data_IF_427080372687
#
_entry.id   IF_427080372687
#
_cell.length_a   1.000
_cell.length_b   1.000
_cell.length_c   1.000
_cell.angle_alpha   90.00
_cell.angle_beta   90.00
_cell.angle_gamma   90.00
#
_symmetry.space_group_name_H-M   'P 1'
#
loop_
_entity.id
_entity.type
_entity.pdbx_description
1 polymer ?
#
# COMPACT_ATOMS: atom_id res chain seq x y z
N UNK A 1 85.17 37.05 -11.95
CA UNK A 1 85.10 35.07 -11.89
C UNK A 1 83.82 35.23 -11.49
N UNK A 2 82.40 35.63 -11.58
CA UNK A 2 81.30 35.22 -11.20
C UNK A 2 80.34 33.93 -11.24
N UNK A 3 80.28 33.35 -10.43
CA UNK A 3 79.76 31.52 -10.70
C UNK A 3 78.24 32.13 -10.27
N UNK A 4 77.46 31.62 -11.56
CA UNK A 4 76.08 31.93 -11.54
C UNK A 4 75.29 29.90 -10.94
N UNK A 5 75.38 30.38 -9.72
CA UNK A 5 74.52 29.69 -9.20
C UNK A 5 72.69 29.12 -10.16
N UNK A 6 72.58 28.21 -10.59
CA UNK A 6 71.05 27.50 -11.29
C UNK A 6 70.60 26.76 -9.90
N UNK A 7 69.56 27.29 -9.53
CA UNK A 7 68.28 27.19 -8.73
C UNK A 7 67.14 26.35 -9.90
N UNK A 8 67.33 24.81 -9.72
CA UNK A 8 66.52 24.48 -10.03
C UNK A 8 65.26 23.78 -9.23
N UNK A 9 63.98 24.10 -9.60
CA UNK A 9 62.29 24.56 -8.85
C UNK A 9 62.42 22.79 -9.41
N UNK A 10 61.75 21.95 -8.57
CA UNK A 10 61.70 20.69 -8.57
C UNK A 10 60.01 21.42 -8.40
N UNK A 11 59.14 20.89 -9.53
CA UNK A 11 57.74 20.64 -9.37
C UNK A 11 57.23 19.46 -8.66
N UNK A 12 56.39 19.40 -7.63
CA UNK A 12 55.59 18.54 -7.09
C UNK A 12 54.45 18.43 -7.72
N UNK A 13 54.22 17.40 -8.78
CA UNK A 13 52.50 17.22 -8.74
C UNK A 13 52.06 16.23 -7.77
N UNK A 14 51.06 16.60 -7.14
CA UNK A 14 50.61 16.38 -6.42
C UNK A 14 48.86 15.16 -7.05
N UNK A 15 48.56 14.32 -7.30
CA UNK A 15 48.20 14.01 -8.10
C UNK A 15 46.89 13.07 -7.26
N UNK A 16 46.07 13.98 -6.95
CA UNK A 16 44.94 14.13 -6.22
C UNK A 16 43.70 12.44 -6.75
N UNK A 17 44.19 11.08 -6.51
CA UNK A 17 42.97 10.19 -6.60
C UNK A 17 41.95 10.24 -6.25
N UNK A 18 40.85 10.52 -6.36
CA UNK A 18 39.40 10.73 -5.99
C UNK A 18 39.20 9.28 -6.40
N UNK A 19 39.10 8.46 -4.93
CA UNK A 19 38.37 7.40 -5.02
C UNK A 19 36.90 7.47 -5.44
N UNK A 20 36.18 7.04 -6.48
CA UNK A 20 35.34 6.83 -6.45
C UNK A 20 34.42 5.78 -5.88
N UNK A 21 33.87 5.50 -4.50
CA UNK A 21 33.30 4.45 -4.46
C UNK A 21 32.12 4.10 -4.88
N UNK A 22 31.77 3.50 -5.83
CA UNK A 22 30.38 3.10 -6.30
C UNK A 22 30.18 1.84 -5.56
N UNK A 23 29.17 2.73 -4.74
CA UNK A 23 28.20 1.97 -4.18
C UNK A 23 27.40 1.29 -4.85
N UNK A 24 27.63 0.36 -5.58
CA UNK A 24 26.49 -0.39 -6.27
C UNK A 24 25.61 -0.94 -5.44
N UNK A 25 23.97 -0.07 -5.27
CA UNK A 25 22.80 -0.21 -4.89
C UNK A 25 22.65 -1.86 -5.05
N UNK A 26 22.54 -3.19 -4.77
CA UNK A 26 21.95 -4.10 -4.91
C UNK A 26 20.28 -3.84 -4.74
N UNK A 27 20.09 -3.77 -6.02
CA UNK A 27 18.91 -4.05 -6.46
C UNK A 27 18.39 -5.20 -6.02
N UNK A 28 17.16 -4.29 -5.12
CA UNK A 28 16.50 -6.01 -4.02
C UNK A 28 15.45 -6.89 -5.17
N UNK A 29 15.97 -7.66 -5.33
CA UNK A 29 14.90 -8.37 -6.33
C UNK A 29 13.61 -8.04 -6.00
N UNK A 30 12.13 -7.43 -6.92
CA UNK A 30 11.41 -7.36 -7.15
C UNK A 30 10.48 -9.02 -6.68
N UNK A 31 9.85 -8.84 -5.71
CA UNK A 31 9.10 -10.09 -5.34
C UNK A 31 7.57 -10.45 -5.92
N UNK A 32 7.94 -11.40 -6.47
CA UNK A 32 6.41 -11.17 -7.57
C UNK A 32 5.92 -12.53 -6.70
N UNK A 33 4.53 -12.89 -6.62
CA UNK A 33 3.33 -14.04 -5.93
C UNK A 33 2.60 -14.00 -6.72
N UNK A 34 1.82 -15.31 -7.83
CA UNK A 34 1.33 -15.20 -7.88
C UNK A 34 0.58 -14.24 -9.22
N UNK A 35 2.21 -13.58 -10.19
CA UNK A 35 1.65 -12.06 -10.95
C UNK A 35 1.59 -11.07 -10.37
N UNK A 36 1.51 -11.10 -9.16
CA UNK A 36 1.69 -9.64 -8.42
C UNK A 36 2.72 -9.39 -7.29
N UNK A 37 3.07 -7.94 -7.44
CA UNK A 37 4.29 -7.74 -6.74
C UNK A 37 3.82 -7.23 -5.49
N UNK A 38 4.79 -7.96 -4.69
CA UNK A 38 4.69 -7.53 -2.95
C UNK A 38 6.12 -6.72 -2.61
N UNK A 39 5.82 -5.76 -2.44
CA UNK A 39 6.99 -4.42 -1.96
C UNK A 39 6.97 -4.85 -0.57
N UNK A 40 8.29 -4.86 0.43
CA UNK A 40 8.80 -5.03 1.51
C UNK A 40 8.85 -3.89 2.58
N UNK A 41 7.86 -3.51 2.97
CA UNK A 41 8.04 -1.77 3.52
C UNK A 41 8.77 -1.69 4.75
N UNK A 42 9.54 -3.54 5.48
CA UNK A 42 10.03 -2.99 6.44
C UNK A 42 8.99 -3.24 7.78
N UNK A 43 7.76 -3.54 7.30
CA UNK A 43 6.79 -4.21 8.39
C UNK A 43 6.47 -5.16 8.55
N UNK A 44 5.80 -5.90 9.22
CA UNK A 44 5.19 -7.75 9.36
C UNK A 44 4.64 -8.10 8.42
N UNK A 45 4.53 -7.65 7.48
CA UNK A 45 4.02 -7.84 5.82
C UNK A 45 4.28 -7.36 4.89
N UNK A 46 4.09 -7.85 3.58
CA UNK A 46 4.22 -7.60 2.35
C UNK A 46 3.28 -6.86 1.82
N UNK A 47 2.99 -5.71 1.37
CA UNK A 47 2.00 -5.10 0.97
C UNK A 47 1.93 -5.04 -0.90
N UNK A 48 0.92 -5.20 -1.43
CA UNK A 48 0.82 -5.56 -3.02
C UNK A 48 0.86 -3.92 -3.36
N UNK A 49 1.74 -3.84 -4.55
CA UNK A 49 1.83 -2.24 -5.52
C UNK A 49 0.92 -2.24 -5.73
N UNK A 50 -0.27 -2.76 -6.27
CA UNK A 50 -1.51 -2.19 -6.87
C UNK A 50 -2.66 -2.62 -6.05
N UNK A 51 -3.75 -1.83 -5.81
CA UNK A 51 -5.11 -2.69 -5.59
C UNK A 51 -5.60 -3.75 -6.49
N UNK A 52 -6.38 -4.46 -5.99
CA UNK A 52 -7.28 -5.86 -6.66
C UNK A 52 -7.97 -4.93 -8.10
N UNK A 53 -7.58 -5.51 -9.05
CA UNK A 53 -8.14 -5.04 -10.39
C UNK A 53 -7.52 -3.89 -11.12
N UNK A 54 -6.54 -3.64 -10.54
CA UNK A 54 -5.29 -2.71 -11.05
C UNK A 54 -4.25 -2.62 -11.62
N UNK A 55 -3.51 -2.17 -12.48
CA UNK A 55 -2.60 -2.74 -13.26
C UNK A 55 -1.39 -2.10 -12.96
N UNK A 56 -1.40 -0.90 -12.49
CA UNK A 56 -1.13 0.11 -12.16
C UNK A 56 -0.77 0.80 -10.72
N UNK A 57 -0.12 1.16 -10.20
CA UNK A 57 0.09 1.86 -8.94
C UNK A 57 -1.30 2.86 -8.22
N UNK A 58 -1.43 3.87 -9.46
CA UNK A 58 -2.51 5.00 -9.08
C UNK A 58 -3.59 4.43 -10.34
N UNK A 59 -3.76 3.27 -10.66
CA UNK A 59 -5.53 2.81 -10.89
C UNK A 59 -6.61 2.41 -9.87
N UNK A 60 -7.32 3.35 -9.31
CA UNK A 60 -8.35 2.76 -8.09
C UNK A 60 -8.70 1.11 -8.05
N UNK A 61 -8.57 0.30 -8.86
CA UNK A 61 -8.89 -0.78 -9.09
C UNK A 61 -10.48 -1.18 -8.80
N UNK A 62 -10.89 -2.86 -8.28
CA UNK A 62 -12.15 -2.72 -8.03
C UNK A 62 -12.68 -1.90 -6.51
N UNK A 63 -14.09 -2.38 -6.55
CA UNK A 63 -14.54 -2.67 -5.49
C UNK A 63 -15.20 -3.67 -4.84
N UNK A 64 -14.88 -4.06 -3.33
CA UNK A 64 -16.10 -5.19 -3.15
C UNK A 64 -16.84 -4.52 -1.64
N UNK A 65 -17.74 -5.28 -1.27
CA UNK A 65 -18.26 -5.16 -0.35
C UNK A 65 -18.02 -5.88 0.94
N UNK A 66 -17.43 -5.82 2.35
CA UNK A 66 -17.16 -7.10 3.33
C UNK A 66 -17.53 -8.12 3.17
N UNK A 67 -16.42 -8.89 3.05
CA UNK A 67 -16.79 -10.57 3.14
C UNK A 67 -17.40 -10.78 1.88
N UNK A 68 -17.41 -10.08 0.64
CA UNK A 68 -17.64 -10.27 -0.71
C UNK A 68 -16.49 -10.56 -1.59
N UNK A 69 -16.37 -11.53 -2.52
CA UNK A 69 -15.48 -12.01 -3.27
C UNK A 69 -15.33 -11.35 -4.67
N UNK A 70 -16.56 -11.05 -5.03
CA UNK A 70 -17.03 -10.39 -6.33
C UNK A 70 -17.54 -8.94 -6.21
N UNK A 71 -17.47 -8.32 -7.48
CA UNK A 71 -18.07 -6.87 -7.46
C UNK A 71 -19.18 -6.91 -8.28
N UNK A 72 -19.74 -5.51 -8.04
CA UNK A 72 -21.09 -5.79 -7.79
C UNK A 72 -21.82 -4.15 -9.31
N UNK A 73 -23.00 -3.93 -9.32
CA UNK A 73 -23.32 -3.00 -10.38
C UNK A 73 -23.52 -1.77 -8.89
N UNK A 74 -24.54 -2.27 -7.83
CA UNK A 74 -25.26 -1.46 -6.93
C UNK A 74 -24.41 -2.31 -4.97
N UNK A 75 -24.23 -1.14 -4.31
CA UNK A 75 -23.69 -1.30 -2.87
C UNK A 75 -24.39 -0.91 -2.13
N UNK A 76 -25.41 -1.80 -1.69
CA UNK A 76 -26.50 -1.65 -0.59
C UNK A 76 -26.40 -2.63 0.50
N UNK A 77 -27.53 -2.54 1.45
CA UNK A 77 -28.05 -3.22 2.16
C UNK A 77 -28.64 -4.67 1.41
N UNK A 78 -29.34 -4.55 1.05
CA UNK A 78 -30.39 -4.97 -0.06
C UNK A 78 -29.99 -6.15 -0.71
N UNK A 79 -28.75 -6.19 -1.04
CA UNK A 79 -28.07 -7.19 -2.00
C UNK A 79 -26.38 -7.44 -1.40
N UNK A 80 -25.89 -6.68 -0.11
CA UNK A 80 -24.97 -7.04 0.94
C UNK A 80 -24.98 -8.58 1.35
N UNK A 81 -24.20 -9.79 1.29
CA UNK A 81 -24.48 -11.19 1.74
C UNK A 81 -23.72 -10.93 3.29
N UNK A 82 -23.08 -10.29 3.83
CA UNK A 82 -22.45 -10.17 4.63
C UNK A 82 -22.86 -9.19 6.21
N UNK A 83 -23.74 -8.79 5.75
CA UNK A 83 -24.78 -7.79 6.50
C UNK A 83 -25.62 -9.27 8.06
N UNK A 84 -25.43 -8.50 9.08
CA UNK A 84 -26.15 -9.44 10.47
C UNK A 84 -25.53 -10.65 10.41
N UNK A 85 -24.17 -11.04 9.59
CA UNK A 85 -23.84 -12.33 10.07
C UNK A 85 -22.53 -11.93 11.20
N UNK A 86 -22.13 -12.87 12.47
CA UNK A 86 -21.24 -12.68 13.37
C UNK A 86 -19.90 -13.05 12.49
N UNK A 87 -19.65 -13.14 11.69
CA UNK A 87 -18.29 -13.32 11.22
C UNK A 87 -17.28 -12.82 11.96
N UNK A 88 -16.39 -13.83 12.58
CA UNK A 88 -15.05 -13.45 12.87
C UNK A 88 -14.22 -12.47 12.13
N UNK A 89 -12.65 -12.30 11.79
CA UNK A 89 -11.93 -12.28 11.13
C UNK A 89 -12.05 -13.30 10.05
N UNK A 90 -11.98 -12.16 8.58
CA UNK A 90 -12.06 -13.13 7.40
C UNK A 90 -10.75 -13.38 6.57
N UNK A 91 -9.57 -13.01 7.28
CA UNK A 91 -7.93 -12.98 6.60
C UNK A 91 -8.02 -14.45 6.25
N UNK A 92 -7.57 -14.14 4.96
CA UNK A 92 -6.84 -15.99 4.12
C UNK A 92 -8.42 -16.73 3.54
N UNK A 93 -9.77 -15.99 3.94
CA UNK A 93 -10.98 -17.10 3.25
C UNK A 93 -11.11 -16.72 2.13
N UNK A 94 -11.08 -17.91 1.78
CA UNK A 94 -11.16 -18.26 0.21
C UNK A 94 -12.49 -17.31 -0.40
N UNK A 95 -13.41 -17.68 0.69
CA UNK A 95 -15.22 -17.41 0.10
C UNK A 95 -15.48 -15.96 0.72
N UNK A 96 -14.75 -15.29 1.71
CA UNK A 96 -15.05 -13.85 2.12
C UNK A 96 -13.63 -13.08 2.03
N UNK A 97 -12.80 -13.54 1.35
CA UNK A 97 -11.40 -12.44 1.67
C UNK A 97 -11.60 -12.45 -0.17
N UNK A 98 -11.81 -10.79 -0.28
CA UNK A 98 -11.69 -10.57 -1.73
C UNK A 98 -10.28 -10.69 -2.09
N UNK A 99 -9.02 -10.46 -1.63
CA UNK A 99 -7.60 -10.59 -1.98
C UNK A 99 -7.22 -12.33 -2.36
N UNK A 100 -7.82 -12.87 -0.90
CA UNK A 100 -7.82 -14.21 -1.42
C UNK A 100 -8.21 -15.02 -2.39
N UNK A 101 -9.80 -14.87 -2.82
CA UNK A 101 -10.29 -15.17 -3.74
C UNK A 101 -9.75 -14.49 -5.37
N UNK A 102 -9.83 -13.71 -5.09
CA UNK A 102 -8.97 -13.14 -6.86
C UNK A 102 -7.50 -13.21 -6.95
N UNK A 103 -6.19 -13.12 -6.45
CA UNK A 103 -5.00 -13.13 -6.51
C UNK A 103 -5.10 -14.88 -6.03
N UNK A 104 -5.44 -15.88 -4.84
CA UNK A 104 -4.64 -17.00 -4.56
C UNK A 104 -3.69 -16.73 -3.31
N UNK A 105 -2.79 -17.96 -3.61
CA UNK A 105 -1.95 -18.57 -2.84
C UNK A 105 -1.82 -17.51 -1.59
N UNK A 106 -0.83 -16.63 -1.10
CA UNK A 106 -0.82 -15.87 0.15
C UNK A 106 -1.25 -14.77 0.36
N UNK A 107 -1.85 -14.33 -0.76
CA UNK A 107 -2.56 -12.99 -0.76
C UNK A 107 -3.63 -12.70 -0.06
N UNK A 108 -4.14 -11.85 0.56
CA UNK A 108 -4.66 -11.76 1.65
C UNK A 108 -5.46 -10.45 2.02
N UNK A 109 -6.43 -10.34 2.46
CA UNK A 109 -6.83 -8.46 3.41
C UNK A 109 -5.95 -8.40 4.08
N UNK A 110 -5.53 -7.38 4.59
CA UNK A 110 -4.67 -6.95 6.18
C UNK A 110 -5.91 -6.47 7.01
N UNK A 111 -4.98 -7.20 8.42
CA UNK A 111 -5.57 -6.71 9.64
C UNK A 111 -6.01 -5.42 10.12
N UNK A 112 -6.83 -5.42 10.97
CA UNK A 112 -6.65 -4.16 11.82
C UNK A 112 -5.35 -3.87 12.29
N UNK A 113 -4.77 -4.36 12.58
CA UNK A 113 -3.19 -4.83 13.63
C UNK A 113 -2.33 -4.29 12.45
N UNK A 114 -2.02 -4.47 10.85
CA UNK A 114 -1.31 -4.35 10.10
C UNK A 114 -1.66 -3.11 9.13
N UNK A 115 -3.09 -2.58 9.35
CA UNK A 115 -3.41 -1.23 8.97
C UNK A 115 -2.61 -0.46 9.36
N UNK A 116 -3.24 -0.62 10.88
CA UNK A 116 -2.41 0.78 11.89
C UNK A 116 -0.86 0.26 12.02
N UNK A 117 -0.17 -0.54 11.39
CA UNK A 117 0.90 -1.01 11.44
C UNK A 117 1.28 0.22 10.50
N UNK A 118 0.73 -0.05 9.17
CA UNK A 118 1.23 1.34 8.25
C UNK A 118 0.95 2.52 8.51
N UNK A 119 0.26 2.40 9.00
CA UNK A 119 -0.28 4.56 9.67
C UNK A 119 0.63 4.57 10.58
N UNK A 120 1.38 4.05 11.38
CA UNK A 120 1.67 4.57 12.47
C UNK A 120 3.49 4.45 11.78
N UNK A 121 4.14 3.40 11.30
CA UNK A 121 5.31 3.44 11.09
C UNK A 121 5.99 3.59 9.61
N UNK A 122 4.90 4.14 8.63
CA UNK A 122 5.58 4.99 7.60
C UNK A 122 5.46 6.17 7.34
N UNK A 123 5.96 7.06 6.59
CA UNK A 123 6.10 8.25 6.53
C UNK A 123 4.75 8.46 5.17
N UNK A 124 4.07 9.26 5.36
CA UNK A 124 2.51 9.08 4.02
C UNK A 124 2.78 10.85 3.42
N UNK A 125 3.34 10.96 2.49
CA UNK A 125 3.35 11.75 1.37
C UNK A 125 1.91 11.94 0.42
N UNK A 126 1.26 13.31 1.09
CA UNK A 126 0.01 13.65 -0.51
C UNK A 126 0.73 13.77 -1.51
N UNK A 127 0.31 13.33 -3.13
CA UNK A 127 0.32 13.83 -3.88
C UNK A 127 -0.24 14.28 -5.02
N UNK A 128 -1.63 14.89 -4.58
CA UNK A 128 -2.59 15.31 -5.23
C UNK A 128 -3.95 14.33 -5.53
N UNK A 129 -3.38 12.93 -5.78
CA UNK A 129 -4.38 11.84 -6.17
C UNK A 129 -4.16 10.69 -4.97
N UNK A 130 -3.75 11.28 -3.97
CA UNK A 130 -2.87 9.71 -3.26
C UNK A 130 -2.13 9.99 -2.63
N UNK A 131 -1.85 8.59 -1.76
CA UNK A 131 -0.40 8.81 -0.83
C UNK A 131 0.83 8.37 -1.43
N UNK A 132 1.83 8.73 -1.42
CA UNK A 132 3.31 7.73 -1.37
C UNK A 132 3.45 7.47 -0.21
N UNK A 133 3.14 6.15 0.74
CA UNK A 133 3.46 5.61 1.70
C UNK A 133 5.16 4.82 1.82
N UNK A 134 6.11 5.67 2.34
CA UNK A 134 7.17 4.83 2.46
C UNK A 134 7.91 4.09 4.11
N UNK A 135 8.13 2.93 3.61
CA UNK A 135 8.22 2.29 4.81
C UNK A 135 9.62 2.43 5.56
N UNK A 136 9.76 2.09 6.47
CA UNK A 136 10.96 2.35 7.63
C UNK A 136 12.12 1.93 6.81
N UNK A 137 12.51 0.71 5.59
CA UNK A 137 13.13 0.58 4.76
C UNK A 137 13.95 1.48 3.61
N UNK A 138 13.24 2.25 3.12
CA UNK A 138 13.04 3.09 2.36
C UNK A 138 12.10 2.83 1.07
N UNK A 139 11.68 1.69 1.06
CA UNK A 139 10.68 1.25 -0.04
C UNK A 139 9.05 2.05 -0.07
N UNK A 140 8.65 2.18 -0.93
CA UNK A 140 7.45 2.90 -0.90
C UNK A 140 6.31 2.07 -1.85
N UNK A 141 5.20 2.17 -1.27
CA UNK A 141 3.92 1.99 -2.39
C UNK A 141 3.50 3.10 -3.08
N UNK A 142 2.33 3.07 -3.44
CA UNK A 142 1.05 4.42 -3.57
C UNK A 142 -0.38 3.76 -3.47
N UNK A 143 -0.79 4.82 -2.80
CA UNK A 143 -2.50 4.49 -2.25
C UNK A 143 -3.06 5.54 -3.06
N UNK A 144 -3.94 5.15 -3.80
CA UNK A 144 -4.46 5.72 -4.77
C UNK A 144 -6.08 6.59 -3.88
N UNK A 145 -6.64 7.77 -4.03
CA UNK A 145 -7.56 8.23 -3.40
C UNK A 145 -8.75 7.44 -4.20
N UNK A 146 -9.24 6.19 -3.84
CA UNK A 146 -10.03 5.82 -5.19
C UNK A 146 -11.34 6.22 -4.59
N UNK A 147 -11.68 6.75 -3.30
CA UNK A 147 -12.88 6.99 -2.92
C UNK A 147 -13.60 5.54 -2.16
N UNK A 148 -14.69 5.76 -2.44
CA UNK A 148 -15.67 4.25 -2.00
C UNK A 148 -17.18 4.51 -2.76
N UNK A 149 -17.79 3.42 -2.93
CA UNK A 149 -19.42 3.27 -3.59
C UNK A 149 -20.06 2.76 -2.12
N UNK A 150 -21.03 3.73 -3.04
CA UNK A 150 -22.41 3.35 -2.06
C UNK A 150 -23.91 3.37 -3.22
N UNK A 151 -24.61 2.91 -2.90
CA UNK A 151 -25.32 2.38 -4.56
C UNK A 151 -24.92 2.17 -5.67
N UNK A 152 -25.08 3.13 -6.31
CA UNK A 152 -24.51 3.13 -8.06
C UNK A 152 -23.67 3.72 -8.04
N UNK A 153 -23.15 4.58 -7.16
CA UNK A 153 -22.09 6.15 -7.18
C UNK A 153 -21.33 5.79 -6.41
N UNK A 154 -20.39 6.69 -7.07
CA UNK A 154 -18.87 6.91 -6.53
C UNK A 154 -18.55 8.01 -5.97
N UNK A 155 -17.87 7.84 -5.17
CA UNK A 155 -17.98 9.24 -3.84
C UNK A 155 -16.34 9.33 -3.40
N UNK A 156 -16.01 11.06 -3.35
CA UNK A 156 -14.45 10.95 -2.97
C UNK A 156 -13.90 10.68 -3.58
N UNK A 157 -14.07 10.44 -5.21
CA UNK A 157 -13.25 10.06 -5.94
C UNK A 157 -11.71 11.42 -6.07
N UNK A 158 -10.66 10.41 -5.79
CA UNK A 158 -9.42 11.63 -6.14
C UNK A 158 -9.35 13.35 -4.46
N UNK A 159 -10.19 12.64 -3.74
CA UNK A 159 -10.35 13.39 -2.23
C UNK A 159 -9.22 12.58 -1.17
N UNK A 160 -10.36 10.89 -1.43
CA UNK A 160 -10.07 10.07 -0.29
C UNK A 160 -9.92 8.53 -0.78
N UNK A 161 -9.23 8.13 0.14
CA UNK A 161 -9.02 6.52 0.27
C UNK A 161 -9.60 5.62 1.13
N UNK A 162 -10.00 4.62 1.11
CA UNK A 162 -10.96 3.69 1.87
C UNK A 162 -10.60 2.83 1.17
N UNK A 163 -9.98 1.69 2.26
CA UNK A 163 -9.44 0.56 2.22
C UNK A 163 -9.74 -0.98 2.81
N UNK A 164 -10.46 -1.71 2.97
CA UNK A 164 -10.82 -2.55 3.60
C UNK A 164 -9.78 -3.11 4.33
N UNK A 165 -10.08 -3.88 5.69
CA UNK A 165 -8.87 -4.82 6.32
C UNK A 165 -10.02 -6.35 6.81
N UNK A 166 -9.61 -6.94 7.10
CA UNK A 166 -10.62 -8.42 7.39
C UNK A 166 -11.11 -8.37 8.50
N UNK A 167 -11.06 -7.22 9.52
CA UNK A 167 -11.11 -7.20 10.98
C UNK A 167 -12.79 -6.75 10.98
N UNK A 168 -13.74 -7.82 11.33
CA UNK A 168 -15.01 -6.86 11.58
C UNK A 168 -15.12 -5.86 12.95
N UNK A 169 -15.94 -5.43 12.96
CA UNK A 169 -16.61 -4.41 14.01
C UNK A 169 -16.67 -5.51 15.10
N UNK A 170 -16.53 -5.19 16.47
CA UNK A 170 -16.69 -6.14 17.58
C UNK A 170 -18.32 -5.70 18.03
N UNK A 171 -19.04 -5.18 17.72
CA UNK A 171 -19.86 -4.17 18.65
C UNK A 171 -20.58 -4.32 17.72
N UNK A 172 -20.71 -4.45 16.42
CA UNK A 172 -21.78 -3.86 15.21
C UNK A 172 -21.45 -4.99 14.26
N UNK A 173 -22.35 -6.14 13.73
CA UNK A 173 -22.49 -7.35 12.61
C UNK A 173 -22.60 -6.88 11.86
N UNK A 174 -22.69 -5.29 11.23
CA UNK A 174 -23.28 -4.36 9.94
C UNK A 174 -21.93 -3.60 9.60
N UNK A 175 -20.85 -3.54 10.41
CA UNK A 175 -19.69 -2.79 10.02
C UNK A 175 -18.50 -3.56 10.49
N UNK A 176 -17.25 -3.29 9.73
CA UNK A 176 -15.78 -3.83 9.83
C UNK A 176 -14.95 -2.55 9.60
N UNK A 177 -13.53 -3.05 10.40
CA UNK A 177 -12.72 -1.60 10.32
C UNK A 177 -12.31 -1.86 8.52
N UNK A 178 -11.68 -0.42 8.33
CA UNK A 178 -11.23 -0.02 7.10
C UNK A 178 -10.04 0.91 7.63
N UNK A 179 -8.76 1.28 6.94
CA UNK A 179 -8.18 2.43 6.59
C UNK A 179 -8.84 3.89 5.88
N UNK A 180 -8.53 4.64 6.23
CA UNK A 180 -8.95 5.94 5.52
C UNK A 180 -8.11 7.01 5.61
N UNK A 181 -8.03 7.31 4.74
CA UNK A 181 -7.15 9.13 4.52
C UNK A 181 -7.76 10.11 3.29
N UNK A 182 -7.54 11.28 3.47
CA UNK A 182 -7.81 12.48 2.98
C UNK A 182 -6.13 13.45 2.53
N UNK A 183 -6.27 14.52 2.03
CA UNK A 183 -5.96 15.58 1.53
C UNK A 183 -5.11 15.64 3.31
N UNK A 184 -5.67 15.96 4.38
CA UNK A 184 -5.93 16.67 5.72
C UNK A 184 -5.18 15.58 7.01
N UNK A 185 -5.26 14.41 6.41
CA UNK A 185 -4.67 13.16 7.28
C UNK A 185 -5.38 11.58 6.37
N UNK A 186 -4.76 10.96 7.61
CA UNK A 186 -5.25 9.40 7.72
C UNK A 186 -5.59 8.39 8.96
N UNK A 187 -6.14 7.40 9.21
CA UNK A 187 -6.91 7.06 10.47
C UNK A 187 -6.91 5.41 10.10
N UNK A 188 -7.22 4.48 11.25
CA UNK A 188 -8.04 3.86 11.06
C UNK A 188 -10.05 4.33 11.32
N UNK A 189 -10.72 3.39 10.85
CA UNK A 189 -12.04 3.75 11.13
C UNK A 189 -12.90 2.47 10.87
N UNK A 190 -14.33 2.31 10.46
CA UNK A 190 -14.79 1.63 10.78
C UNK A 190 -16.05 2.41 9.32
N UNK A 191 -16.52 1.41 8.83
CA UNK A 191 -17.45 1.40 7.69
C UNK A 191 -18.57 0.69 7.66
N UNK A 192 -19.71 0.19 7.33
CA UNK A 192 -21.11 -0.44 6.89
C UNK A 192 -20.45 -1.04 5.64
N UNK A 193 -20.50 -3.32 5.86
CA UNK A 193 -19.96 -3.82 5.00
C UNK A 193 -20.78 -3.55 3.80
N UNK A 194 -21.76 -3.00 3.43
CA UNK A 194 -22.55 -2.93 2.43
C UNK A 194 -21.83 -2.05 1.31
N UNK A 195 -21.11 -0.99 1.80
CA UNK A 195 -20.06 -0.07 1.18
C UNK A 195 -19.00 -0.70 -0.06
N UNK A 196 -18.57 -0.49 -0.86
CA UNK A 196 -17.72 -0.50 -1.98
C UNK A 196 -15.81 -0.08 -1.52
N UNK A 197 -15.42 -0.88 -1.09
CA UNK A 197 -14.26 -0.13 -0.40
C UNK A 197 -13.34 -0.70 -1.18
N UNK A 198 -11.87 -0.05 -1.69
CA UNK A 198 -10.78 -0.73 -2.04
C UNK A 198 -9.95 -1.36 -1.19
N UNK A 199 -9.48 -2.79 -2.51
CA UNK A 199 -8.83 -3.99 -1.29
C UNK A 199 -7.22 -3.55 -2.01
N UNK A 200 -6.49 -3.31 -1.22
CA UNK A 200 -4.79 -3.64 -1.38
C UNK A 200 -4.54 -4.91 -0.21
N UNK A 201 -3.94 -5.61 -0.76
CA UNK A 201 -3.69 -6.82 -0.48
C UNK A 201 -2.29 -7.25 -0.08
N UNK A 202 -1.90 -7.94 0.99
CA UNK A 202 -0.83 -8.17 1.73
C UNK A 202 -0.11 -9.76 1.53
N UNK A 203 0.78 -10.51 2.01
CA UNK A 203 1.64 -11.61 2.07
C UNK A 203 2.34 -11.53 3.18
N UNK A 204 2.64 -12.58 3.34
CA UNK A 204 4.06 -13.21 4.08
C UNK A 204 5.75 -12.71 3.36
#
# INVERSE_FOLDING_TARGET
MGTKMKIVRASVTLTLFAAFMVFAQKASAQTTINGHEAVDLGLSVKWASCNIGATTPEAHGNYYSWGETATKARYDDENCTSLDKPWGDITGNSSRDAARANWGSSWRLPTLQEAKELIEKCNWKWTGSGYTVTGPNGKSIFLPAAGYKGRSVSYEIGEGGYYQTSTPDSMDDQSAHNFRFDKDGKNWNWSLRDLGLSVRPVTE
#
